data_IF_385631540628
#
_entry.id   IF_385631540628
#
_cell.length_a   1.000
_cell.length_b   1.000
_cell.length_c   1.000
_cell.angle_alpha   90.00
_cell.angle_beta   90.00
_cell.angle_gamma   90.00
#
_symmetry.space_group_name_H-M   'P 1'
#
loop_
_entity.id
_entity.type
_entity.pdbx_description
1 polymer ?
#
# COMPACT_ATOMS: atom_id res chain seq x y z
N UNK A 1 23.12 -0.80 2.43
CA UNK A 1 21.80 -0.84 3.20
C UNK A 1 21.19 0.26 4.36
N UNK A 2 22.02 -0.41 5.23
CA UNK A 2 21.28 0.75 6.29
C UNK A 2 21.58 2.79 6.40
N UNK A 3 22.20 3.04 5.91
CA UNK A 3 22.41 3.99 5.52
C UNK A 3 21.12 4.53 4.47
N UNK A 4 20.93 4.02 3.68
CA UNK A 4 19.62 4.09 3.02
C UNK A 4 18.24 4.14 3.70
N UNK A 5 18.41 3.26 4.89
CA UNK A 5 16.97 2.97 5.97
C UNK A 5 17.13 3.95 7.12
N UNK A 6 18.44 4.67 7.37
CA UNK A 6 17.95 6.02 7.98
C UNK A 6 17.64 7.08 7.42
N UNK A 7 18.00 7.06 6.34
CA UNK A 7 16.98 8.61 5.36
C UNK A 7 15.54 8.49 5.11
N UNK A 8 15.27 7.38 5.23
CA UNK A 8 13.91 7.05 5.07
C UNK A 8 12.91 7.29 6.26
N UNK A 9 12.00 8.46 6.33
CA UNK A 9 11.31 8.73 7.40
C UNK A 9 10.28 7.41 7.64
N UNK A 10 9.97 6.47 6.83
CA UNK A 10 9.08 5.48 6.96
C UNK A 10 9.97 4.81 8.05
N UNK A 11 11.18 4.32 8.40
CA UNK A 11 11.74 3.93 9.26
C UNK A 11 12.21 4.26 10.58
N UNK A 12 11.86 5.62 10.59
CA UNK A 12 12.46 6.73 11.76
C UNK A 12 11.44 5.77 13.19
N UNK A 13 10.67 4.99 13.18
CA UNK A 13 10.03 4.82 14.53
C UNK A 13 11.02 3.49 14.96
N UNK A 14 11.93 2.65 14.53
CA UNK A 14 12.62 1.36 14.58
C UNK A 14 14.10 2.31 15.59
N UNK A 15 14.77 1.57 16.14
CA UNK A 15 15.74 1.65 16.82
C UNK A 15 16.99 1.33 15.73
N UNK A 16 18.44 1.41 16.51
CA UNK A 16 19.18 0.99 15.32
C UNK A 16 19.20 -0.15 14.90
N UNK A 17 19.53 -0.86 16.32
CA UNK A 17 19.58 -2.24 16.02
C UNK A 17 18.28 -2.98 15.21
N UNK A 18 16.86 -2.59 14.99
CA UNK A 18 16.28 -3.18 14.82
C UNK A 18 16.03 -2.46 12.86
N UNK A 19 16.68 -1.67 12.48
CA UNK A 19 17.06 -0.62 11.31
C UNK A 19 18.35 -1.88 10.67
N UNK A 20 19.11 -2.36 11.22
CA UNK A 20 19.89 -3.34 11.17
C UNK A 20 19.29 -4.49 10.65
N UNK A 21 18.33 -4.65 11.75
CA UNK A 21 17.47 -6.37 11.18
C UNK A 21 16.98 -6.14 9.82
N UNK A 22 16.35 -5.32 9.43
CA UNK A 22 15.82 -4.93 8.79
C UNK A 22 16.26 -4.67 7.21
N UNK A 23 17.63 -4.24 7.18
CA UNK A 23 18.57 -3.98 5.86
C UNK A 23 18.93 -5.29 5.96
N UNK A 24 19.30 -5.93 6.74
CA UNK A 24 19.67 -7.54 6.25
C UNK A 24 18.66 -8.24 5.81
N UNK A 25 16.93 -8.16 6.11
CA UNK A 25 15.48 -8.34 5.47
C UNK A 25 15.16 -8.39 4.41
N UNK A 26 16.08 -7.08 3.82
CA UNK A 26 15.37 -6.35 2.81
C UNK A 26 16.20 -6.20 1.71
N UNK A 27 16.42 -5.66 -0.01
CA UNK A 27 16.51 -5.47 -0.50
C UNK A 27 16.59 -4.07 -1.08
N UNK A 28 17.56 -3.38 -2.08
CA UNK A 28 17.44 -2.17 -2.88
C UNK A 28 17.10 -2.90 -4.77
N UNK A 29 16.21 -2.34 -4.43
CA UNK A 29 15.47 -2.69 -6.05
C UNK A 29 15.19 -1.03 -6.63
N UNK A 30 15.43 -1.16 -8.21
CA UNK A 30 15.48 -0.51 -8.98
C UNK A 30 14.18 -0.47 -10.04
N UNK A 31 13.63 0.46 -10.57
CA UNK A 31 12.79 0.54 -11.64
C UNK A 31 13.18 1.25 -12.43
N UNK A 32 12.55 1.08 -13.67
CA UNK A 32 12.51 2.07 -15.09
C UNK A 32 11.52 2.60 -15.42
N UNK A 33 10.96 3.41 -16.03
CA UNK A 33 10.23 4.15 -16.57
C UNK A 33 9.32 3.23 -17.03
N UNK A 34 7.74 2.62 -16.54
CA UNK A 34 6.81 1.98 -16.78
C UNK A 34 7.07 0.99 -16.01
N UNK A 35 7.93 0.04 -15.56
CA UNK A 35 8.30 -0.82 -14.63
C UNK A 35 7.51 -1.07 -14.10
N UNK A 36 6.50 -2.56 -13.39
CA UNK A 36 5.90 -2.85 -12.55
C UNK A 36 6.47 -2.91 -11.59
N UNK A 37 6.28 -2.80 -10.30
CA UNK A 37 6.50 -3.03 -9.34
C UNK A 37 5.75 -3.56 -8.66
N UNK A 38 4.32 -3.65 -8.87
CA UNK A 38 3.11 -5.07 -7.96
C UNK A 38 2.60 -4.58 -9.42
N UNK A 39 1.97 -6.08 -9.64
CA UNK A 39 0.78 -5.81 -11.03
C UNK A 39 -0.23 -6.35 -10.03
N UNK A 40 -1.52 -6.23 -10.36
CA UNK A 40 -2.60 -6.32 -10.44
C UNK A 40 -3.08 -7.60 -10.40
N UNK A 41 -3.35 -8.13 -9.22
CA UNK A 41 -4.05 -10.05 -9.35
C UNK A 41 -2.97 -11.23 -9.09
N UNK A 42 -1.33 -10.15 -9.02
CA UNK A 42 -0.37 -11.07 -8.94
C UNK A 42 -0.36 -11.70 -7.26
N UNK A 43 0.34 -12.41 -6.58
CA UNK A 43 0.19 -12.86 -5.67
C UNK A 43 0.93 -12.25 -4.58
N UNK A 44 0.26 -12.67 -3.09
CA UNK A 44 0.27 -11.83 -2.05
C UNK A 44 2.05 -11.65 -2.37
N UNK A 45 2.70 -10.43 -2.61
CA UNK A 45 4.23 -10.17 -2.33
C UNK A 45 4.78 -9.46 -1.51
N UNK A 46 5.84 -8.42 -1.83
CA UNK A 46 6.59 -7.43 -1.01
C UNK A 46 6.25 -6.36 -0.84
N UNK A 47 6.30 -5.96 0.50
CA UNK A 47 6.64 -4.32 0.81
C UNK A 47 7.54 -3.59 -0.05
N UNK A 48 6.76 -2.35 -0.78
CA UNK A 48 8.08 -1.55 -1.26
C UNK A 48 8.29 -0.29 -0.43
N UNK A 49 8.91 0.17 -0.16
CA UNK A 49 8.91 1.84 0.51
C UNK A 49 10.04 2.48 -0.54
N UNK A 50 9.48 3.52 -0.90
CA UNK A 50 10.10 4.83 -2.38
C UNK A 50 11.10 5.20 -1.52
N UNK A 51 12.48 4.97 -1.72
CA UNK A 51 13.72 5.93 -1.45
C UNK A 51 13.61 7.06 -2.52
N UNK A 52 12.80 6.82 -3.70
CA UNK A 52 13.32 8.06 -4.45
C UNK A 52 12.21 8.03 -5.91
N UNK A 53 11.92 8.87 -6.39
CA UNK A 53 10.77 8.46 -7.52
C UNK A 53 10.09 8.45 -7.42
N UNK A 54 8.91 8.11 -8.36
CA UNK A 54 7.43 8.51 -7.97
C UNK A 54 6.76 7.30 -9.11
N UNK A 55 5.85 6.39 -8.82
CA UNK A 55 4.57 5.94 -8.90
C UNK A 55 3.33 5.90 -8.77
N UNK A 56 2.93 5.32 -10.08
CA UNK A 56 1.36 5.47 -10.14
C UNK A 56 0.52 3.86 -9.32
N UNK A 57 -0.36 4.33 -8.80
CA UNK A 57 -1.55 3.36 -8.73
C UNK A 57 -2.24 3.75 -9.43
N UNK A 58 -2.63 1.82 -10.30
CA UNK A 58 -3.87 1.94 -11.50
C UNK A 58 -4.40 0.95 -10.97
N UNK A 59 -5.38 1.15 -11.10
CA UNK A 59 -7.07 0.06 -11.38
C UNK A 59 -7.66 -1.04 -12.75
N UNK A 60 -7.11 -2.35 -13.25
CA UNK A 60 -7.88 -2.20 -13.91
C UNK A 60 -9.40 -2.26 -14.38
N UNK A 61 -10.21 -1.67 -15.43
CA UNK A 61 -11.40 -2.00 -15.56
C UNK A 61 -11.82 -2.56 -16.28
N UNK A 62 -13.38 -2.93 -16.61
CA UNK A 62 -14.22 -3.56 -17.97
C UNK A 62 -13.63 -3.16 -18.78
N UNK A 63 -12.86 -4.28 -19.42
CA UNK A 63 -12.41 -3.89 -21.18
C UNK A 63 -11.25 -3.44 -21.82
N UNK A 64 -10.40 -3.50 -20.48
CA UNK A 64 -9.02 -3.49 -20.73
C UNK A 64 -7.95 -2.04 -20.69
N UNK A 65 -9.52 -1.36 -20.23
CA UNK A 65 -8.99 -0.02 -19.67
C UNK A 65 -8.39 -0.02 -18.25
N UNK A 66 -7.50 1.01 -17.95
CA UNK A 66 -7.06 1.15 -16.32
C UNK A 66 -7.40 2.94 -15.87
N UNK A 67 -7.85 3.04 -14.48
CA UNK A 67 -8.23 3.79 -14.14
C UNK A 67 -7.24 4.36 -13.44
N UNK A 68 -6.17 5.66 -12.92
CA UNK A 68 -5.45 5.99 -11.73
C UNK A 68 -5.81 6.17 -10.83
N UNK A 69 -5.23 5.99 -9.94
CA UNK A 69 -6.39 5.69 -8.56
C UNK A 69 -5.40 7.01 -7.73
N UNK A 70 -4.01 6.89 -7.36
CA UNK A 70 -2.85 7.58 -7.04
C UNK A 70 -1.85 7.90 -7.69
N UNK A 71 -1.21 8.95 -7.09
CA UNK A 71 0.22 8.92 -7.88
C UNK A 71 1.03 9.81 -6.50
N UNK A 72 2.12 8.78 -6.14
CA UNK A 72 2.69 8.62 -5.00
C UNK A 72 4.25 8.98 -5.19
N UNK A 73 4.75 10.10 -4.50
CA UNK A 73 5.75 10.57 -4.54
C UNK A 73 7.04 10.07 -3.65
N UNK A 74 8.27 9.51 -3.49
CA UNK A 74 9.00 9.23 -2.52
C UNK A 74 9.43 10.69 -1.96
N UNK A 75 9.40 11.56 -2.31
CA UNK A 75 8.93 13.03 -1.35
C UNK A 75 8.48 13.24 -0.35
N UNK A 76 7.44 12.63 -0.19
CA UNK A 76 5.98 12.88 0.11
C UNK A 76 5.83 12.07 1.46
N UNK A 77 5.67 12.33 2.09
CA UNK A 77 4.90 11.14 3.27
C UNK A 77 4.39 10.16 3.32
N UNK A 78 3.52 9.36 1.56
CA UNK A 78 2.91 8.06 1.63
C UNK A 78 4.54 8.11 0.15
N UNK A 79 4.88 6.90 0.77
CA UNK A 79 5.83 5.92 0.38
C UNK A 79 6.25 4.91 0.39
N UNK A 80 4.56 4.10 0.61
CA UNK A 80 4.82 2.58 0.87
C UNK A 80 3.54 1.95 -0.11
N UNK A 81 3.87 1.13 -0.77
CA UNK A 81 2.95 0.06 -1.37
C UNK A 81 3.07 -1.20 -1.64
N UNK A 82 2.12 -2.31 -1.61
CA UNK A 82 2.32 -3.58 -1.30
C UNK A 82 1.71 -3.79 0.26
N UNK A 83 1.24 -3.63 1.15
CA UNK A 83 0.94 -3.38 2.58
C UNK A 83 -0.17 -4.40 2.77
N UNK A 84 -0.94 -4.70 1.78
CA UNK A 84 -1.91 -5.34 1.56
C UNK A 84 -1.35 -6.84 1.20
N UNK A 85 -0.35 -6.71 0.64
CA UNK A 85 0.63 -8.43 0.23
C UNK A 85 1.09 -9.06 1.21
N UNK A 86 1.78 -7.79 1.98
CA UNK A 86 2.75 -8.11 2.98
C UNK A 86 1.93 -9.02 4.39
N UNK A 87 0.52 -8.33 4.21
CA UNK A 87 -0.30 -8.51 5.45
C UNK A 87 -1.65 -10.08 5.47
N UNK A 88 -1.71 -9.71 3.69
CA UNK A 88 -3.48 -10.40 3.58
C UNK A 88 -2.86 -11.52 2.83
N UNK A 89 -4.10 -12.13 2.70
CA UNK A 89 -3.37 -13.53 1.55
C UNK A 89 -4.51 -13.12 0.24
N UNK A 90 -4.73 -12.41 -0.06
CA UNK A 90 -5.32 -12.06 -0.95
C UNK A 90 -4.29 -11.25 -2.66
N UNK A 91 -4.40 -11.61 -3.58
CA UNK A 91 -3.66 -10.76 -4.43
C UNK A 91 -3.62 -9.76 -4.51
N UNK A 92 -2.94 -8.99 -5.79
CA UNK A 92 -2.69 -7.51 -5.31
C UNK A 92 -3.75 -7.09 -6.04
N UNK A 93 -4.35 -5.59 -5.15
CA UNK A 93 -5.69 -4.73 -5.78
C UNK A 93 -5.28 -4.24 -6.47
N UNK A 94 -3.91 -3.54 -7.49
CA UNK A 94 -3.87 -3.04 -8.32
C UNK A 94 -2.29 -2.73 -8.52
N UNK A 95 -2.47 -2.14 -9.76
CA UNK A 95 -0.77 -2.34 -10.42
C UNK A 95 -0.12 -0.87 -9.58
N UNK A 96 1.19 -1.23 -9.51
CA UNK A 96 1.80 -0.18 -9.02
C UNK A 96 3.26 0.13 -10.20
N UNK A 97 3.18 0.99 -10.74
CA UNK A 97 4.15 1.59 -11.95
C UNK A 97 4.98 2.33 -11.91
N UNK A 98 6.09 2.04 -12.64
CA UNK A 98 7.12 3.65 -11.65
C UNK A 98 6.92 4.54 -13.20
N UNK A 99 7.25 6.03 -12.53
CA UNK A 99 7.14 6.87 -13.62
C UNK A 99 8.64 7.77 -13.27
N UNK A 100 9.29 7.29 -14.24
CA UNK A 100 10.81 7.67 -14.55
C UNK A 100 11.27 6.44 -13.66
N UNK A 101 12.57 7.09 -13.05
CA UNK A 101 13.40 6.34 -12.19
C UNK A 101 13.00 6.16 -10.88
N UNK A 102 12.91 4.92 -10.62
CA UNK A 102 12.64 4.80 -8.86
C UNK A 102 13.27 3.79 -8.19
N UNK A 103 14.04 4.02 -6.64
CA UNK A 103 14.47 3.32 -5.89
C UNK A 103 13.50 2.92 -4.78
N UNK A 104 13.16 1.75 -4.57
CA UNK A 104 12.64 1.74 -3.33
C UNK A 104 13.75 0.29 -2.37
N UNK A 105 13.06 0.17 -1.32
CA UNK A 105 13.47 -0.89 -0.23
C UNK A 105 12.34 -1.77 -0.71
N UNK A 106 12.56 -3.17 -1.10
CA UNK A 106 11.80 -4.26 -1.21
C UNK A 106 12.31 -5.51 0.20
N UNK A 107 10.72 -5.35 1.09
CA UNK A 107 10.71 -6.09 1.82
C UNK A 107 9.82 -7.32 1.61
N UNK A 108 10.70 -8.80 1.43
CA UNK A 108 10.02 -9.96 0.93
C UNK A 108 9.09 -10.69 1.96
N UNK A 109 7.52 -10.63 1.58
CA UNK A 109 6.71 -11.31 2.06
C UNK A 109 7.32 -12.59 2.94
N UNK A 110 7.81 -13.39 2.76
CA UNK A 110 8.26 -14.59 3.49
C UNK A 110 9.26 -14.16 4.67
N UNK A 111 10.32 -13.42 4.27
CA UNK A 111 11.17 -12.96 5.06
C UNK A 111 10.53 -11.99 6.17
N UNK A 112 9.56 -11.16 6.24
CA UNK A 112 8.65 -10.39 6.80
C UNK A 112 8.31 -11.62 8.06
N UNK A 113 7.55 -12.56 7.35
CA UNK A 113 6.62 -13.60 8.24
C UNK A 113 7.33 -14.53 8.86
N UNK A 114 8.68 -15.06 8.53
CA UNK A 114 9.55 -15.18 9.33
C UNK A 114 9.98 -14.60 10.39
N UNK A 115 10.53 -13.15 10.55
CA UNK A 115 10.70 -11.92 11.69
C UNK A 115 9.46 -12.40 12.40
N UNK A 116 7.94 -12.07 11.89
CA UNK A 116 7.16 -12.30 12.70
C UNK A 116 7.11 -13.54 13.75
N UNK A 117 7.30 -14.85 12.97
CA UNK A 117 7.42 -15.92 13.62
C UNK A 117 8.31 -16.11 14.74
N UNK A 118 9.49 -15.08 14.33
CA UNK A 118 10.67 -15.42 15.10
C UNK A 118 10.37 -14.09 16.81
N UNK A 119 9.31 -13.97 16.52
CA UNK A 119 9.42 -12.80 17.77
C UNK A 119 9.78 -11.18 17.43
N UNK A 120 10.17 -11.24 16.42
CA UNK A 120 10.93 -9.73 15.93
C UNK A 120 10.73 -8.54 16.97
N UNK A 121 10.98 -7.98 17.55
CA UNK A 121 9.82 -6.85 18.02
C UNK A 121 10.16 -5.57 16.50
N UNK A 122 11.37 -5.40 15.78
CA UNK A 122 11.22 -4.65 14.33
C UNK A 122 10.25 -4.91 13.65
N UNK A 123 9.54 -6.41 13.55
CA UNK A 123 8.19 -6.72 12.60
C UNK A 123 7.24 -6.73 13.30
N UNK A 124 6.98 -6.83 14.74
CA UNK A 124 5.97 -6.07 15.09
C UNK A 124 5.53 -4.43 14.88
N UNK A 125 6.26 -3.88 15.45
CA UNK A 125 6.53 -2.53 14.89
C UNK A 125 6.32 -1.64 13.45
N UNK A 126 6.75 -2.39 12.57
CA UNK A 126 6.76 -2.44 11.13
C UNK A 126 4.58 -2.86 10.79
N UNK A 127 4.53 -4.31 11.60
CA UNK A 127 2.83 -4.43 11.46
C UNK A 127 1.84 -3.19 11.90
N UNK A 128 2.47 -2.98 13.55
CA UNK A 128 1.32 -1.86 13.75
C UNK A 128 1.60 -0.77 12.64
N UNK A 129 2.39 0.01 11.74
CA UNK A 129 2.64 0.95 11.38
C UNK A 129 1.99 0.60 10.32
N UNK A 130 1.87 -0.10 9.74
CA UNK A 130 1.11 -0.70 8.56
C UNK A 130 -0.09 -0.69 8.61
N UNK A 131 -0.53 -1.30 9.75
CA UNK A 131 -2.05 -1.22 10.33
C UNK A 131 -2.70 0.24 10.36
N UNK A 132 -1.93 0.56 11.09
CA UNK A 132 -2.82 2.64 11.53
C UNK A 132 -2.21 3.29 9.78
N UNK A 133 -1.59 2.40 8.60
CA UNK A 133 -2.22 3.49 7.31
C UNK A 133 -2.74 2.71 6.69
N UNK A 134 -3.48 1.52 7.01
CA UNK A 134 -4.41 1.06 6.29
C UNK A 134 -6.03 1.69 6.71
N UNK A 135 -5.68 1.77 8.61
CA UNK A 135 -6.83 2.29 9.33
C UNK A 135 -6.94 3.72 8.67
N UNK A 136 -6.15 4.67 8.59
CA UNK A 136 -6.37 5.84 7.81
C UNK A 136 -6.68 6.17 6.94
N UNK A 137 -6.42 4.99 5.50
CA UNK A 137 -6.81 5.01 4.48
C UNK A 137 -8.58 4.51 4.60
N UNK A 138 -8.75 3.46 5.39
CA UNK A 138 -10.19 2.71 5.60
C UNK A 138 -11.23 4.09 5.79
N UNK A 139 -10.47 5.03 6.37
CA UNK A 139 -11.64 6.40 6.86
C UNK A 139 -11.55 6.95 5.90
N UNK A 140 -10.84 7.37 4.95
CA UNK A 140 -10.70 8.04 4.08
C UNK A 140 -11.57 7.73 3.11
N UNK A 141 -12.07 6.70 2.70
CA UNK A 141 -12.58 5.72 1.72
C UNK A 141 -14.19 5.89 2.31
N UNK A 142 -13.95 5.62 3.33
CA UNK A 142 -15.85 5.86 3.93
C UNK A 142 -16.29 7.42 4.00
N UNK A 143 -15.33 8.77 4.38
CA UNK A 143 -15.82 9.85 3.98
C UNK A 143 -15.78 9.58 2.43
N UNK A 144 -15.32 9.52 1.71
CA UNK A 144 -15.20 8.92 0.14
C UNK A 144 -16.60 8.98 -0.23
N UNK A 145 -17.08 7.15 0.33
CA UNK A 145 -17.82 7.04 -0.40
C UNK A 145 -19.44 7.85 0.31
N UNK A 146 -19.28 8.08 1.44
CA UNK A 146 -20.72 9.18 2.09
C UNK A 146 -20.88 10.44 1.33
N UNK A 147 -19.88 10.94 0.87
CA UNK A 147 -20.00 12.27 -0.25
C UNK A 147 -20.04 11.94 -1.45
N UNK A 148 -19.80 10.66 -2.13
CA UNK A 148 -20.43 10.18 -3.30
C UNK A 148 -22.03 9.87 -3.51
N UNK A 149 -22.30 8.95 -1.93
CA UNK A 149 -23.92 9.01 -2.03
C UNK A 149 -24.59 10.24 -1.75
N UNK A 150 -24.68 11.46 -1.28
CA UNK A 150 -24.92 12.65 -1.29
C UNK A 150 -25.08 13.17 -2.33
N UNK A 151 -24.18 13.22 -3.31
CA UNK A 151 -24.15 13.92 -4.63
C UNK A 151 -24.61 13.12 -5.10
N UNK A 152 -24.97 11.68 -5.52
CA UNK A 152 -25.79 11.13 -6.34
C UNK A 152 -27.12 11.22 -5.70
N UNK A 153 -27.57 10.96 -4.25
CA UNK A 153 -28.69 11.71 -3.71
C UNK A 153 -29.31 12.95 -4.14
N UNK A 154 -28.35 14.05 -4.23
CA UNK A 154 -29.05 15.66 -4.94
C UNK A 154 -29.05 15.24 -6.21
N UNK A 155 -28.56 14.17 -7.02
CA UNK A 155 -28.76 13.89 -8.87
C UNK A 155 -30.26 13.43 -8.87
N UNK A 156 -30.99 13.05 -8.02
CA UNK A 156 -32.23 12.32 -7.78
C UNK A 156 -32.49 11.14 -8.62
N UNK A 157 -30.94 10.42 -8.62
CA UNK A 157 -30.93 8.98 -8.62
C UNK A 157 -31.08 7.87 -7.62
N UNK A 158 -32.88 7.17 -8.60
CA UNK A 158 -33.33 6.11 -7.66
C UNK A 158 -32.57 5.44 -7.04
N UNK A 159 -31.96 4.27 -7.97
CA UNK A 159 -30.85 3.07 -7.36
C UNK A 159 -29.94 3.57 -5.92
N UNK A 160 -30.11 4.75 -5.76
CA UNK A 160 -28.78 5.10 -4.03
C UNK A 160 -29.45 4.19 -3.16
N UNK A 161 -30.90 4.01 -2.89
CA UNK A 161 -31.15 3.51 -1.92
C UNK A 161 -30.87 1.52 -1.68
N UNK A 162 -30.87 1.13 -3.06
CA UNK A 162 -30.35 -0.39 -2.92
C UNK A 162 -28.86 -0.65 -2.85
N UNK A 163 -28.07 0.14 -2.86
CA UNK A 163 -26.32 0.64 -2.97
C UNK A 163 -26.45 0.99 -1.92
N UNK A 164 -26.88 2.03 -0.92
CA UNK A 164 -26.71 2.16 0.26
C UNK A 164 -27.06 0.86 1.71
N UNK A 165 -28.17 0.01 0.85
CA UNK A 165 -28.28 -0.66 2.00
C UNK A 165 -27.74 -1.78 1.54
N UNK A 166 -27.26 -2.13 1.10
CA UNK A 166 -26.18 -3.04 0.50
C UNK A 166 -24.58 -2.69 1.31
N UNK A 167 -24.37 -1.56 1.12
CA UNK A 167 -23.45 -0.98 1.97
C UNK A 167 -23.48 -0.90 3.74
N UNK A 168 -24.72 -0.98 3.89
CA UNK A 168 -25.04 -1.04 5.53
C UNK A 168 -24.96 -2.72 5.77
N UNK A 169 -25.44 -3.48 4.74
CA UNK A 169 -25.69 -4.82 5.32
C UNK A 169 -23.91 -5.52 5.13
N UNK A 170 -23.03 -5.27 3.88
CA UNK A 170 -21.68 -5.47 4.27
C UNK A 170 -20.65 -5.48 5.60
N UNK A 171 -21.11 -3.99 6.22
CA UNK A 171 -20.59 -3.37 7.03
C UNK A 171 -20.97 -4.39 8.85
N UNK A 172 -21.62 -4.64 8.58
CA UNK A 172 -22.58 -5.48 9.73
C UNK A 172 -21.98 -6.52 10.20
N UNK A 173 -20.39 -7.13 9.90
CA UNK A 173 -19.71 -8.09 10.48
C UNK A 173 -18.75 -7.85 11.31
#
# INVERSE_FOLDING_TARGET
MEEKLQGVRFFEFLTEEEREEFAEASELVSFRDGEDLIEEGAEPGSLFVLVSGTVEVRKGLSGGQSRLLAEIDAARERTVVGERGLLGETGASATVRAVGEVEAIRIPRDTFRRMVAEGRPAAFKLSYRIARTLARRLTRLDDEVVETIRELESRGETDIEAFRDRLITDWSV
#
